data_IF_783640894789
#
_entry.id   IF_783640894789
#
_cell.length_a   1.000
_cell.length_b   1.000
_cell.length_c   1.000
_cell.angle_alpha   90.00
_cell.angle_beta   90.00
_cell.angle_gamma   90.00
#
_symmetry.space_group_name_H-M   'P 1'
#
loop_
_entity.id
_entity.type
_entity.pdbx_description
1 polymer ?
#
# COMPACT_ATOMS: atom_id res chain seq x y z
N UNK A 1 14.53 -1.06 2.20
CA UNK A 1 15.95 -1.15 2.51
C UNK A 1 16.87 -1.28 3.23
N UNK A 2 17.80 -1.44 3.89
CA UNK A 2 18.82 -1.77 4.22
C UNK A 2 19.81 -0.63 4.95
N UNK A 3 20.35 -0.96 6.24
CA UNK A 3 21.35 0.81 6.86
C UNK A 3 20.14 1.39 7.64
N UNK A 4 19.30 0.74 7.97
CA UNK A 4 17.99 1.63 9.10
C UNK A 4 18.51 1.90 10.17
N UNK A 5 18.92 3.31 10.62
CA UNK A 5 19.43 3.49 11.88
C UNK A 5 17.65 4.13 13.09
N UNK A 6 16.93 3.22 13.58
CA UNK A 6 16.07 3.73 14.25
C UNK A 6 16.49 4.70 15.77
N UNK A 7 17.76 5.10 16.01
CA UNK A 7 17.95 5.93 17.27
C UNK A 7 17.85 5.28 18.29
N UNK A 8 18.14 3.50 18.32
CA UNK A 8 17.56 3.07 19.97
C UNK A 8 19.45 2.44 19.95
N UNK A 9 20.60 2.34 19.02
CA UNK A 9 21.83 2.08 18.90
C UNK A 9 21.92 0.47 19.03
N UNK A 10 20.55 -0.07 18.25
CA UNK A 10 20.24 -1.59 18.23
C UNK A 10 21.08 -2.01 17.09
N UNK A 11 21.96 -1.34 16.34
CA UNK A 11 22.36 -1.23 14.91
C UNK A 11 21.25 -1.59 13.87
N UNK A 12 21.91 -1.09 12.68
CA UNK A 12 21.48 -1.32 11.37
C UNK A 12 20.64 -2.09 10.96
N UNK A 13 18.94 -1.76 11.10
CA UNK A 13 18.05 -2.17 10.60
C UNK A 13 17.81 -2.48 9.04
N UNK A 14 16.50 -3.28 8.62
CA UNK A 14 16.46 -3.59 7.59
C UNK A 14 14.52 -3.90 7.29
N UNK A 15 14.53 -3.60 6.02
CA UNK A 15 12.80 -3.57 5.52
C UNK A 15 12.53 -4.13 4.32
N UNK A 16 11.44 -4.62 4.06
CA UNK A 16 10.91 -5.27 2.69
C UNK A 16 9.45 -4.79 2.49
N UNK A 17 9.26 -4.18 1.29
CA UNK A 17 7.61 -4.36 1.26
C UNK A 17 7.39 -5.14 -0.60
N UNK A 18 6.59 -6.14 -0.10
CA UNK A 18 5.95 -6.54 -1.15
C UNK A 18 4.26 -5.54 -1.83
N UNK A 19 3.91 -5.13 -3.03
CA UNK A 19 2.90 -4.80 -3.45
C UNK A 19 2.51 -5.83 -4.66
N UNK A 20 0.97 -5.20 -4.29
CA UNK A 20 0.43 -5.55 -5.86
C UNK A 20 -1.10 -4.64 -6.01
N UNK A 21 -1.16 -4.33 -7.25
CA UNK A 21 -2.42 -3.40 -7.52
C UNK A 21 -3.13 -4.06 -8.52
N UNK A 22 -4.17 -4.04 -8.26
CA UNK A 22 -5.52 -4.85 -9.62
C UNK A 22 -6.47 -3.41 -9.63
N UNK A 23 -7.01 -3.54 -11.27
CA UNK A 23 -7.98 -2.04 -11.37
C UNK A 23 -8.71 -2.56 -12.25
N UNK A 24 -10.04 -2.61 -12.17
CA UNK A 24 -10.66 -2.25 -13.45
C UNK A 24 -11.72 -1.37 -13.58
N UNK A 25 -12.33 -1.14 -14.77
CA UNK A 25 -12.64 0.12 -15.44
C UNK A 25 -14.01 -0.40 -16.42
N UNK A 26 -15.49 -0.14 -15.72
CA UNK A 26 -16.44 -0.60 -15.90
C UNK A 26 -16.83 -0.02 -17.40
N UNK A 27 -16.53 -0.81 -18.71
CA UNK A 27 -16.92 -0.33 -20.17
C UNK A 27 -17.99 -0.22 -20.31
N UNK A 28 -19.48 -0.13 -19.88
CA UNK A 28 -20.42 -0.32 -20.48
C UNK A 28 -21.58 -0.28 -19.53
N UNK A 29 -22.76 0.19 -19.59
CA UNK A 29 -24.19 0.03 -19.11
C UNK A 29 -23.85 1.50 -17.74
N UNK A 30 -25.07 1.41 -16.98
CA UNK A 30 -25.01 2.13 -16.24
C UNK A 30 -24.11 2.57 -14.94
N UNK A 31 -23.63 1.66 -14.91
CA UNK A 31 -22.00 1.67 -14.06
C UNK A 31 -20.73 2.13 -15.12
N UNK A 32 -21.26 2.79 -16.39
CA UNK A 32 -19.81 3.05 -17.53
C UNK A 32 -18.61 3.91 -16.45
N UNK A 33 -17.50 3.62 -16.67
CA UNK A 33 -16.67 4.67 -16.13
C UNK A 33 -16.46 4.22 -14.26
N UNK A 34 -17.16 3.79 -14.12
CA UNK A 34 -16.50 3.10 -12.35
C UNK A 34 -15.37 2.34 -11.99
N UNK A 35 -14.23 2.87 -11.47
CA UNK A 35 -13.33 2.29 -11.57
C UNK A 35 -13.11 1.48 -9.95
N UNK A 36 -13.21 0.29 -10.21
CA UNK A 36 -12.65 -0.03 -8.83
C UNK A 36 -11.06 -0.48 -9.08
N UNK A 37 -10.68 -0.19 -7.65
CA UNK A 37 -9.11 -0.56 -7.11
C UNK A 37 -8.86 -1.14 -5.88
N UNK A 38 -8.34 -2.54 -6.08
CA UNK A 38 -7.64 -2.67 -4.66
C UNK A 38 -6.36 -3.00 -4.60
N UNK A 39 -5.23 -2.26 -3.61
CA UNK A 39 -4.50 -2.36 -3.18
C UNK A 39 -3.90 -3.66 -2.51
N UNK A 40 -2.81 -4.09 -2.60
CA UNK A 40 -1.93 -5.19 -0.89
C UNK A 40 -1.11 -5.20 -0.81
N UNK A 41 -0.36 -4.74 0.37
CA UNK A 41 0.36 -4.58 0.69
C UNK A 41 1.46 -5.46 1.99
N UNK A 42 2.51 -5.84 2.10
CA UNK A 42 3.06 -6.53 2.83
C UNK A 42 4.09 -6.41 3.35
N UNK A 43 4.67 -5.08 4.10
CA UNK A 43 5.76 -4.64 4.66
C UNK A 43 6.87 -5.51 5.93
N UNK A 44 7.83 -6.06 5.69
CA UNK A 44 8.40 -6.45 7.19
C UNK A 44 9.48 -5.77 7.32
N UNK A 45 9.88 -5.56 8.36
CA UNK A 45 10.59 -4.81 9.16
C UNK A 45 11.27 -5.78 10.08
N UNK A 46 13.07 -5.59 10.09
CA UNK A 46 13.88 -6.16 11.32
C UNK A 46 13.28 -5.28 13.12
N UNK A 47 13.85 -6.38 13.76
CA UNK A 47 13.37 -5.89 15.03
C UNK A 47 14.41 -4.63 15.56
N UNK A 48 15.38 -4.82 14.96
CA UNK A 48 16.23 -3.27 15.63
C UNK A 48 15.74 -2.22 14.39
N UNK A 49 14.79 -2.11 13.44
CA UNK A 49 14.00 -1.03 12.78
C UNK A 49 12.90 -0.68 13.58
N UNK A 50 12.44 -1.40 14.50
CA UNK A 50 11.02 -1.30 14.86
C UNK A 50 10.50 -0.35 15.48
N UNK A 51 11.47 0.94 16.05
CA UNK A 51 10.96 2.07 16.70
C UNK A 51 11.11 3.11 15.30
N UNK A 52 11.20 3.01 14.06
CA UNK A 52 11.53 3.68 12.97
C UNK A 52 9.77 2.93 12.16
N UNK A 53 9.49 1.84 12.43
CA UNK A 53 8.73 0.85 11.83
C UNK A 53 8.32 -0.05 11.98
N UNK A 54 7.02 -0.91 12.70
CA UNK A 54 7.11 -1.77 12.78
C UNK A 54 6.40 -3.02 11.92
N UNK A 55 6.35 -2.61 10.57
CA UNK A 55 5.77 -3.40 9.59
C UNK A 55 4.06 -3.62 9.59
N UNK A 56 4.10 -4.37 8.65
CA UNK A 56 2.49 -4.69 8.47
C UNK A 56 1.70 -5.64 7.23
N UNK A 57 0.45 -5.97 7.35
CA UNK A 57 -0.09 -6.35 6.13
C UNK A 57 -0.98 -4.93 5.96
N UNK A 58 -1.12 -4.42 4.91
CA UNK A 58 -2.33 -3.43 4.48
C UNK A 58 -3.19 -3.67 2.98
N UNK A 59 -4.67 -3.89 2.83
CA UNK A 59 -5.38 -3.94 1.60
C UNK A 59 -6.05 -2.12 1.81
N UNK A 60 -6.41 -1.61 0.53
CA UNK A 60 -6.93 -1.04 0.20
C UNK A 60 -7.67 -0.61 -0.96
N UNK A 61 -9.20 -0.17 -0.64
CA UNK A 61 -10.11 -0.38 -1.73
C UNK A 61 -10.83 0.98 -1.96
N UNK A 62 -10.91 0.90 -3.52
CA UNK A 62 -11.18 1.89 -4.11
C UNK A 62 -12.14 2.08 -4.87
N UNK A 63 -12.92 2.91 -4.95
CA UNK A 63 -14.67 3.17 -6.05
C UNK A 63 -14.51 4.11 -5.52
N UNK A 64 -14.45 4.43 -7.44
CA UNK A 64 -14.67 5.68 -8.16
C UNK A 64 -15.29 5.98 -9.20
N UNK A 65 -16.42 6.80 -8.98
CA UNK A 65 -17.49 6.61 -10.00
C UNK A 65 -17.57 8.65 -10.47
N UNK A 66 -16.74 8.67 -11.70
CA UNK A 66 -17.06 10.03 -12.04
C UNK A 66 -18.04 10.54 -12.63
N UNK A 67 -18.94 11.85 -11.77
CA UNK A 67 -19.59 12.78 -12.36
C UNK A 67 -19.04 13.52 -13.15
N UNK A 68 -19.95 13.70 -14.77
CA UNK A 68 -19.55 14.58 -15.21
C UNK A 68 -20.97 15.75 -15.26
N UNK A 69 -21.16 17.25 -15.13
CA UNK A 69 -22.39 17.51 -14.34
C UNK A 69 -22.63 19.02 -15.66
N UNK A 70 -21.16 18.94 -16.57
CA UNK A 70 -21.59 20.22 -17.59
C UNK A 70 -20.50 19.66 -18.90
#
# INVERSE_FOLDING_TARGET
GTNIDDGTNRGDGSEREIWNQFKYVVQSGPAKDLSLRARASWLRVSNNADQYNVGGNEIRLFADYPINVF
#
